data_IF_495090330114
#
_entry.id   IF_495090330114
#
_cell.length_a   1.000
_cell.length_b   1.000
_cell.length_c   1.000
_cell.angle_alpha   90.00
_cell.angle_beta   90.00
_cell.angle_gamma   90.00
#
_symmetry.space_group_name_H-M   'P 1'
#
loop_
_entity.id
_entity.type
_entity.pdbx_description
1 polymer ?
#
# COMPACT_ATOMS: atom_id res chain seq x y z
N UNK A 1 -12.47 6.56 -86.01
CA UNK A 1 -11.06 6.35 -85.53
C UNK A 1 -10.96 7.17 -84.02
N UNK A 2 -10.48 6.41 -83.40
CA UNK A 2 -10.21 7.04 -81.78
C UNK A 2 -8.94 7.15 -81.89
N UNK A 3 -8.33 8.48 -81.88
CA UNK A 3 -7.18 9.06 -81.55
C UNK A 3 -6.57 9.21 -80.29
N UNK A 4 -6.01 8.55 -79.57
CA UNK A 4 -5.70 9.03 -78.64
C UNK A 4 -4.39 8.09 -78.05
N UNK A 5 -3.32 8.35 -78.74
CA UNK A 5 -1.70 7.57 -79.13
C UNK A 5 -1.13 9.28 -78.73
N UNK A 6 -0.41 10.09 -77.71
CA UNK A 6 0.51 11.09 -77.59
C UNK A 6 0.76 11.43 -76.21
N UNK A 7 0.24 10.60 -75.05
CA UNK A 7 0.77 10.69 -74.07
C UNK A 7 2.25 10.06 -73.87
N UNK A 8 3.18 10.81 -73.16
CA UNK A 8 4.52 10.57 -73.18
C UNK A 8 4.29 9.60 -72.00
N UNK A 9 5.49 8.59 -72.39
CA UNK A 9 5.76 7.39 -71.35
C UNK A 9 6.11 7.65 -70.08
N UNK A 10 6.31 8.83 -69.40
CA UNK A 10 5.65 9.70 -68.15
C UNK A 10 4.28 9.58 -68.11
N UNK A 11 3.42 9.75 -68.57
CA UNK A 11 1.95 10.00 -68.22
C UNK A 11 1.43 8.53 -68.25
N UNK A 12 1.66 7.63 -68.80
CA UNK A 12 0.97 6.14 -69.27
C UNK A 12 1.86 5.43 -67.96
N UNK A 13 2.98 5.39 -67.52
CA UNK A 13 3.46 4.66 -66.22
C UNK A 13 2.36 4.94 -65.26
N UNK A 14 2.59 6.70 -64.86
CA UNK A 14 1.53 7.30 -64.06
C UNK A 14 0.11 6.64 -63.89
N UNK A 15 -0.28 6.46 -65.26
CA UNK A 15 -1.87 5.71 -65.20
C UNK A 15 -1.95 4.27 -64.90
N UNK A 16 -0.77 3.16 -65.34
CA UNK A 16 -0.45 2.05 -64.53
C UNK A 16 0.05 2.01 -63.45
N UNK A 17 0.61 2.96 -62.68
CA UNK A 17 0.68 3.04 -61.19
C UNK A 17 -0.58 3.27 -60.64
N UNK A 18 -1.28 4.37 -61.36
CA UNK A 18 -2.67 4.74 -60.45
C UNK A 18 -3.55 3.75 -60.56
N UNK A 19 -3.97 2.75 -61.11
CA UNK A 19 -4.73 1.78 -61.52
C UNK A 19 -4.50 0.18 -60.97
N UNK A 20 -3.07 0.20 -60.48
CA UNK A 20 -2.45 -1.21 -59.79
C UNK A 20 -2.58 -0.71 -57.93
N UNK A 21 -2.43 0.81 -58.37
CA UNK A 21 -2.42 1.33 -56.23
C UNK A 21 -3.59 0.81 -55.82
N UNK A 22 -5.28 0.73 -56.34
CA UNK A 22 -6.41 -0.12 -55.74
C UNK A 22 -6.07 -1.43 -55.30
N UNK A 23 -6.15 -2.46 -56.00
CA UNK A 23 -5.48 -3.44 -56.14
C UNK A 23 -4.51 -3.60 -54.98
N UNK A 24 -3.38 -3.58 -55.25
CA UNK A 24 -2.07 -3.26 -54.45
C UNK A 24 -2.78 -2.71 -52.54
N UNK A 25 -3.33 -1.58 -52.48
CA UNK A 25 -3.94 -1.10 -51.37
C UNK A 25 -4.84 -2.12 -51.17
N UNK A 26 -5.81 -2.80 -51.60
CA UNK A 26 -6.47 -4.13 -50.84
C UNK A 26 -5.66 -5.23 -50.84
N UNK A 27 -4.90 -5.69 -51.29
CA UNK A 27 -3.81 -6.74 -50.68
C UNK A 27 -2.83 -6.58 -50.12
N UNK A 28 -2.88 -4.98 -49.41
CA UNK A 28 -1.93 -4.76 -48.78
C UNK A 28 -2.94 -4.65 -47.29
N UNK A 29 -3.84 -4.11 -47.46
CA UNK A 29 -5.16 -3.99 -46.16
C UNK A 29 -5.50 -5.22 -45.69
N UNK A 30 -5.52 -6.50 -46.51
CA UNK A 30 -6.05 -7.13 -46.21
C UNK A 30 -4.50 -8.74 -45.51
N UNK A 31 -3.46 -7.82 -46.13
CA UNK A 31 -2.56 -9.00 -45.04
C UNK A 31 -1.68 -7.21 -44.62
N UNK A 32 -2.63 -6.39 -43.67
CA UNK A 32 -2.18 -6.00 -42.01
C UNK A 32 -2.81 -7.12 -41.13
N UNK A 33 -1.75 -7.47 -40.08
CA UNK A 33 -2.43 -8.15 -39.40
C UNK A 33 -3.27 -7.10 -38.30
N UNK A 34 -3.34 -6.00 -38.40
CA UNK A 34 -4.01 -5.05 -37.17
C UNK A 34 -5.45 -4.75 -37.69
N UNK A 35 -5.72 -5.07 -38.71
CA UNK A 35 -6.76 -4.69 -39.33
C UNK A 35 -7.70 -5.98 -39.42
N UNK A 36 -6.85 -7.13 -39.14
CA UNK A 36 -8.11 -8.48 -39.36
C UNK A 36 -8.63 -8.85 -37.64
N UNK A 37 -7.76 -7.36 -36.53
CA UNK A 37 -8.40 -7.93 -34.91
C UNK A 37 -7.44 -8.81 -34.15
N UNK A 38 -6.29 -9.16 -34.84
CA UNK A 38 -5.40 -10.10 -34.37
C UNK A 38 -3.97 -9.26 -33.46
N UNK A 39 -4.85 -8.81 -32.71
CA UNK A 39 -3.82 -8.09 -31.24
C UNK A 39 -2.78 -9.51 -31.33
N UNK A 40 -1.59 -9.04 -31.40
CA UNK A 40 -0.43 -9.93 -30.97
C UNK A 40 -0.75 -10.45 -29.57
N UNK A 41 -1.57 -11.91 -29.37
CA UNK A 41 -1.78 -12.23 -28.23
C UNK A 41 -0.51 -11.93 -27.56
N UNK A 42 -0.93 -11.32 -26.14
CA UNK A 42 0.17 -11.08 -25.11
C UNK A 42 0.42 -12.48 -24.75
N UNK A 43 1.57 -13.28 -25.20
CA UNK A 43 2.41 -13.99 -24.59
C UNK A 43 2.22 -14.40 -23.35
N UNK A 44 2.43 -13.35 -22.34
CA UNK A 44 2.36 -13.63 -21.07
C UNK A 44 1.15 -14.59 -20.48
N UNK A 45 1.45 -14.77 -19.02
CA UNK A 45 0.63 -15.67 -18.30
C UNK A 45 -0.28 -14.12 -17.72
N UNK A 46 -2.19 -14.93 -17.50
CA UNK A 46 -2.37 -13.93 -17.20
C UNK A 46 -2.70 -14.02 -15.48
N UNK A 47 -1.91 -12.89 -14.36
CA UNK A 47 -1.72 -13.51 -13.03
C UNK A 47 -2.87 -12.76 -12.28
N UNK A 48 -3.47 -13.76 -11.59
CA UNK A 48 -4.27 -13.14 -10.12
C UNK A 48 -4.25 -13.83 -9.07
N UNK A 49 -4.56 -12.81 -8.06
CA UNK A 49 -4.06 -13.35 -6.63
C UNK A 49 -5.47 -12.83 -5.84
N UNK A 50 -6.42 -14.02 -5.21
CA UNK A 50 -7.14 -13.86 -4.51
C UNK A 50 -7.28 -12.32 -3.42
N UNK A 51 -8.60 -12.45 -3.27
CA UNK A 51 -9.03 -10.86 -2.49
C UNK A 51 -8.78 -11.14 -0.81
N UNK A 52 -7.63 -10.48 -0.47
CA UNK A 52 -7.14 -10.55 0.84
C UNK A 52 -7.50 -8.69 1.42
N UNK A 53 -8.47 -8.72 2.68
CA UNK A 53 -9.16 -7.73 2.81
C UNK A 53 -7.94 -7.14 4.19
N UNK A 54 -8.28 -6.62 4.79
CA UNK A 54 -7.78 -5.78 5.98
C UNK A 54 -7.26 -7.36 6.95
N UNK A 55 -6.22 -7.24 7.91
CA UNK A 55 -5.34 -8.31 8.03
C UNK A 55 -4.63 -7.62 9.46
N UNK A 56 -4.54 -8.75 10.51
CA UNK A 56 -3.70 -8.59 11.76
C UNK A 56 -2.60 -8.93 12.02
N UNK A 57 -1.74 -7.99 12.36
CA UNK A 57 -0.19 -8.85 13.20
C UNK A 57 -0.41 -10.38 13.35
N UNK A 58 0.71 -11.24 12.96
CA UNK A 58 0.93 -12.59 13.69
C UNK A 58 -0.45 -13.64 13.43
N UNK A 59 -1.20 -12.66 12.44
CA UNK A 59 -1.85 -14.09 11.86
C UNK A 59 -1.61 -14.93 10.77
N UNK A 60 -1.78 -15.84 10.50
CA UNK A 60 -1.41 -16.80 9.65
C UNK A 60 -2.32 -16.18 7.99
N UNK A 61 -2.21 -15.71 6.58
CA UNK A 61 -2.60 -15.13 5.51
C UNK A 61 -2.09 -16.36 4.74
N UNK A 62 -3.42 -16.85 4.18
CA UNK A 62 -3.14 -17.78 2.88
C UNK A 62 -3.34 -16.82 1.66
N UNK A 63 -2.60 -17.39 0.42
CA UNK A 63 -2.53 -16.34 -0.74
C UNK A 63 -2.39 -17.70 -1.64
N UNK A 64 -4.00 -17.05 -2.40
CA UNK A 64 -4.17 -18.09 -3.53
C UNK A 64 -3.88 -17.44 -5.12
N UNK A 65 -3.05 -18.24 -6.18
CA UNK A 65 -3.14 -17.59 -7.43
C UNK A 65 -3.94 -18.57 -8.73
N UNK A 66 -4.51 -19.88 -7.82
CA UNK A 66 -4.80 -20.40 -9.08
C UNK A 66 -5.93 -19.80 -10.02
N UNK A 67 -6.21 -18.44 -9.71
CA UNK A 67 -6.67 -18.09 -11.25
C UNK A 67 -5.92 -17.60 -12.49
N UNK A 68 -4.51 -17.71 -11.88
CA UNK A 68 -3.72 -17.61 -13.17
C UNK A 68 -3.97 -18.76 -14.21
N UNK A 69 -3.68 -18.01 -15.32
CA UNK A 69 -3.81 -19.02 -16.52
C UNK A 69 -3.06 -18.32 -17.57
N UNK A 70 -2.48 -18.92 -18.55
CA UNK A 70 -1.46 -18.83 -19.92
C UNK A 70 -2.34 -19.93 -20.51
N UNK A 71 -3.22 -18.68 -22.10
CA UNK A 71 -3.86 -19.54 -22.57
C UNK A 71 -2.53 -19.77 -23.84
N UNK A 72 -1.66 -19.73 -23.96
CA UNK A 72 -0.49 -19.65 -25.01
C UNK A 72 0.41 -21.53 -25.04
N UNK A 73 0.08 -21.82 -23.21
CA UNK A 73 1.14 -22.87 -23.26
C UNK A 73 0.14 -24.17 -23.25
N UNK A 74 0.61 -24.87 -24.15
CA UNK A 74 0.14 -26.36 -24.30
C UNK A 74 0.38 -27.49 -23.21
N UNK A 75 1.19 -26.77 -22.26
CA UNK A 75 0.61 -27.88 -20.75
C UNK A 75 1.04 -26.46 -19.71
N UNK A 76 0.19 -26.93 -19.22
CA UNK A 76 0.00 -25.68 -18.04
C UNK A 76 1.07 -25.09 -16.55
N UNK A 77 2.47 -25.61 -17.44
CA UNK A 77 3.36 -25.31 -16.35
C UNK A 77 3.52 -23.69 -15.90
N UNK A 78 2.70 -23.76 -14.70
CA UNK A 78 3.05 -21.99 -14.66
C UNK A 78 3.95 -22.23 -13.55
N UNK A 79 4.90 -21.32 -13.26
CA UNK A 79 5.73 -21.29 -12.40
C UNK A 79 4.97 -19.55 -11.36
N UNK A 80 5.20 -19.96 -9.85
CA UNK A 80 4.40 -19.35 -8.76
C UNK A 80 5.53 -18.73 -8.13
N UNK A 81 6.84 -17.54 -8.14
CA UNK A 81 7.27 -17.08 -7.38
C UNK A 81 6.43 -15.39 -6.45
N UNK A 82 6.37 -15.30 -5.06
CA UNK A 82 5.68 -14.94 -4.11
C UNK A 82 7.04 -13.59 -3.82
N UNK A 83 6.78 -12.54 -3.02
CA UNK A 83 7.37 -11.70 -2.70
C UNK A 83 6.57 -11.03 -1.38
N UNK A 84 6.36 -11.07 -0.19
CA UNK A 84 5.93 -10.38 0.57
C UNK A 84 6.01 -9.31 0.93
N UNK A 85 7.16 -8.70 0.88
CA UNK A 85 7.81 -7.07 1.26
C UNK A 85 8.13 -6.75 2.32
N UNK A 86 8.31 -8.06 3.58
CA UNK A 86 8.42 -7.80 4.54
C UNK A 86 10.14 -7.81 5.04
N UNK A 87 10.84 -8.16 3.82
CA UNK A 87 12.32 -8.50 4.47
C UNK A 87 13.02 -9.35 3.23
N UNK A 88 14.13 -10.25 4.25
CA UNK A 88 14.65 -11.09 3.74
C UNK A 88 14.47 -12.57 3.60
N UNK A 89 13.27 -12.95 4.29
CA UNK A 89 12.43 -14.11 4.45
C UNK A 89 11.08 -14.03 3.85
N UNK A 90 11.11 -12.92 2.77
CA UNK A 90 9.99 -12.61 2.17
C UNK A 90 9.26 -13.22 1.10
N UNK A 91 9.98 -14.25 0.72
CA UNK A 91 10.20 -15.02 -1.14
C UNK A 91 9.59 -16.68 -0.74
N UNK A 92 8.24 -17.16 -1.06
CA UNK A 92 7.86 -18.33 -1.22
C UNK A 92 7.33 -18.38 -2.63
N UNK A 93 7.63 -19.76 -2.71
CA UNK A 93 7.24 -20.67 -4.30
C UNK A 93 5.83 -21.50 -4.45
N UNK A 94 4.88 -21.40 -5.33
CA UNK A 94 3.71 -22.74 -5.15
C UNK A 94 2.41 -21.82 -5.53
N UNK A 95 1.83 -22.42 -5.55
CA UNK A 95 0.50 -21.76 -6.31
C UNK A 95 -0.14 -21.44 -5.06
N UNK A 96 -0.76 -21.88 -3.92
CA UNK A 96 -0.98 -21.68 -2.79
C UNK A 96 0.26 -21.30 -1.69
N UNK A 97 0.42 -20.37 -0.93
CA UNK A 97 1.35 -19.90 0.12
C UNK A 97 0.94 -19.20 0.99
N UNK A 98 1.40 -19.23 2.47
CA UNK A 98 1.29 -18.87 3.87
C UNK A 98 2.11 -18.19 4.40
N UNK A 99 2.09 -16.85 4.84
CA UNK A 99 2.83 -16.09 5.41
C UNK A 99 2.10 -15.28 6.35
N UNK A 100 3.03 -14.99 7.75
CA UNK A 100 2.71 -14.71 8.97
C UNK A 100 3.47 -13.06 8.70
N UNK A 101 2.82 -11.85 8.47
CA UNK A 101 3.85 -10.57 9.04
C UNK A 101 3.88 -9.88 10.61
N UNK A 102 4.69 -10.19 11.09
CA UNK A 102 5.08 -9.39 12.89
C UNK A 102 4.89 -8.42 13.40
N UNK A 103 5.25 -7.06 12.11
CA UNK A 103 4.91 -6.04 12.06
C UNK A 103 3.78 -5.42 11.58
N UNK A 104 3.65 -4.25 12.17
CA UNK A 104 2.43 -3.62 11.89
C UNK A 104 2.83 -2.55 10.53
N UNK A 105 2.21 -2.44 9.06
CA UNK A 105 2.69 -1.74 8.23
C UNK A 105 1.91 -2.08 6.84
N UNK A 106 2.22 -1.14 5.89
CA UNK A 106 1.67 -1.39 4.69
C UNK A 106 3.07 -2.28 3.59
N UNK A 107 2.50 -3.65 3.17
CA UNK A 107 3.71 -4.37 2.54
C UNK A 107 3.56 -4.37 1.04
N UNK A 108 3.96 -4.42 0.17
CA UNK A 108 3.78 -4.81 -1.60
C UNK A 108 3.82 -6.50 -1.53
N UNK A 109 3.05 -6.68 -1.35
CA UNK A 109 2.92 -8.11 -2.02
C UNK A 109 3.02 -8.44 -3.32
N UNK A 110 3.95 -8.93 -3.62
CA UNK A 110 3.88 -9.70 -5.49
C UNK A 110 3.92 -10.91 -5.75
N UNK A 111 2.90 -11.08 -7.04
CA UNK A 111 3.39 -12.43 -7.28
C UNK A 111 3.72 -12.47 -8.66
N UNK A 112 4.45 -13.12 -9.21
CA UNK A 112 5.70 -12.93 -10.47
C UNK A 112 4.84 -15.05 -10.93
N UNK A 113 4.23 -14.50 -11.93
CA UNK A 113 3.56 -15.58 -12.90
C UNK A 113 4.69 -15.95 -13.88
N UNK A 114 5.25 -17.25 -14.20
CA UNK A 114 5.64 -17.04 -15.25
C UNK A 114 5.64 -18.66 -15.77
N UNK A 115 5.85 -18.61 -17.26
CA UNK A 115 5.91 -19.69 -18.37
C UNK A 115 6.77 -20.11 -19.45
N UNK A 116 6.28 -21.01 -20.14
CA UNK A 116 7.90 -21.20 -21.44
C UNK A 116 7.67 -19.62 -22.30
N UNK A 117 6.23 -19.37 -21.94
CA UNK A 117 6.55 -17.91 -23.29
C UNK A 117 6.45 -16.14 -22.56
N UNK A 118 6.57 -16.50 -21.62
CA UNK A 118 6.52 -15.08 -20.70
C UNK A 118 6.44 -15.20 -19.33
N UNK A 119 6.92 -13.97 -18.81
CA UNK A 119 6.38 -13.70 -17.20
C UNK A 119 5.47 -12.93 -17.08
N UNK A 120 4.61 -12.53 -16.06
CA UNK A 120 3.78 -11.63 -15.48
C UNK A 120 4.19 -11.31 -13.96
N UNK A 121 3.85 -10.18 -13.91
CA UNK A 121 3.58 -9.39 -12.52
C UNK A 121 2.91 -8.49 -12.08
N UNK A 122 2.24 -9.05 -10.36
CA UNK A 122 0.95 -8.29 -10.35
C UNK A 122 1.62 -8.05 -8.57
N UNK A 123 1.25 -7.35 -8.30
CA UNK A 123 1.36 -6.54 -7.43
C UNK A 123 0.21 -5.80 -6.05
N UNK A 124 -0.13 -6.01 -5.00
CA UNK A 124 -1.27 -5.75 -4.43
C UNK A 124 -0.62 -5.27 -2.77
N UNK A 125 -1.27 -4.03 -2.78
CA UNK A 125 -1.00 -3.32 -1.37
C UNK A 125 -1.96 -4.21 0.00
N UNK A 126 -1.48 -4.31 0.85
CA UNK A 126 -1.57 -5.30 2.50
C UNK A 126 -1.75 -4.07 3.56
N UNK A 127 -2.27 -3.76 3.83
CA UNK A 127 -2.10 -3.17 5.12
C UNK A 127 -2.55 -3.88 6.46
N UNK A 128 -1.66 -3.96 7.13
CA UNK A 128 -1.29 -4.98 8.21
C UNK A 128 -1.56 -3.83 9.47
N UNK A 129 -2.56 -4.17 10.64
CA UNK A 129 -2.80 -3.09 11.54
C UNK A 129 -1.97 -4.55 12.78
N UNK A 130 -2.32 -3.21 14.05
CA UNK A 130 -1.60 -3.87 15.19
C UNK A 130 -3.25 -5.01 15.81
N UNK A 131 -2.76 -5.95 16.32
CA UNK A 131 -3.90 -7.14 16.74
C UNK A 131 -4.10 -6.01 18.48
N UNK A 132 -5.46 -5.95 18.57
CA UNK A 132 -5.70 -5.01 19.46
C UNK A 132 -5.96 -6.11 20.86
N UNK A 133 -4.99 -5.44 21.76
CA UNK A 133 -5.24 -6.37 22.94
C UNK A 133 -6.54 -5.95 23.72
N UNK A 134 -7.30 -6.86 23.80
CA UNK A 134 -8.45 -7.10 25.31
C UNK A 134 -8.06 -6.69 26.62
N UNK A 135 -7.65 -5.49 27.26
CA UNK A 135 -7.36 -5.81 28.30
C UNK A 135 -8.53 -5.30 29.23
N UNK A 136 -8.87 -6.75 29.62
CA UNK A 136 -9.96 -6.94 30.61
C UNK A 136 -9.99 -6.39 31.88
N UNK A 137 -10.63 -5.07 32.20
CA UNK A 137 -10.99 -4.31 32.89
C UNK A 137 -10.59 -5.47 34.36
N UNK A 138 -10.16 -5.71 35.18
CA UNK A 138 -10.51 -6.37 36.62
C UNK A 138 -11.54 -5.55 37.21
N UNK A 139 -11.47 -4.50 37.13
CA UNK A 139 -13.27 -3.87 37.81
C UNK A 139 -14.02 -2.73 36.76
N UNK A 140 -14.60 -3.98 35.82
CA UNK A 140 -15.30 -3.78 34.98
C UNK A 140 -16.41 -4.16 35.61
N UNK A 141 -16.32 -5.28 36.52
CA UNK A 141 -17.80 -5.81 36.84
C UNK A 141 -18.04 -5.09 37.87
N UNK A 142 -17.12 -4.17 39.10
CA UNK A 142 -17.61 -2.94 39.77
C UNK A 142 -17.87 -1.73 39.48
N UNK A 143 -18.25 -1.20 38.26
CA UNK A 143 -18.78 -0.27 37.83
C UNK A 143 -20.43 -0.27 37.48
N UNK A 144 -20.80 -1.50 37.90
CA UNK A 144 -22.04 -2.12 37.90
C UNK A 144 -22.72 -1.58 39.25
N UNK A 145 -22.10 -1.75 40.25
CA UNK A 145 -22.11 -1.90 41.65
C UNK A 145 -21.57 -0.79 42.40
N UNK A 146 -20.95 -0.30 41.67
CA UNK A 146 -20.15 1.00 42.28
C UNK A 146 -18.89 1.03 43.71
N UNK A 147 -18.66 -0.26 43.89
CA UNK A 147 -18.12 -0.91 45.20
C UNK A 147 -17.13 -1.45 44.47
N UNK A 148 -15.52 -1.24 44.27
CA UNK A 148 -14.59 -2.01 43.86
C UNK A 148 -14.53 -2.59 45.44
N UNK A 149 -13.60 -3.98 45.65
CA UNK A 149 -13.58 -4.94 46.69
C UNK A 149 -12.45 -4.05 47.27
N UNK A 150 -12.53 -4.57 48.97
CA UNK A 150 -11.99 -3.89 50.16
C UNK A 150 -10.06 -3.87 49.57
N UNK A 151 -9.59 -3.19 49.64
CA UNK A 151 -8.27 -3.01 49.40
C UNK A 151 -7.89 -3.63 50.64
N UNK A 152 -7.41 -4.79 51.31
CA UNK A 152 -6.94 -5.06 52.80
C UNK A 152 -5.44 -4.36 53.53
N UNK A 153 -4.68 -3.57 52.50
CA UNK A 153 -3.68 -2.53 52.81
C UNK A 153 -4.24 -1.10 53.07
N UNK A 154 -5.70 -0.59 52.74
CA UNK A 154 -5.62 0.70 53.30
C UNK A 154 -7.24 0.42 54.11
N UNK A 155 -6.97 0.58 55.48
CA UNK A 155 -7.51 0.78 56.46
C UNK A 155 -7.98 2.00 56.67
N UNK A 156 -9.43 2.12 56.35
CA UNK A 156 -9.79 3.50 56.16
C UNK A 156 -10.38 3.92 57.92
N UNK A 157 -9.55 4.80 58.07
CA UNK A 157 -10.22 5.54 59.98
C UNK A 157 -11.66 5.74 60.07
N UNK A 158 -12.41 5.09 60.57
CA UNK A 158 -13.61 5.20 61.04
C UNK A 158 -13.67 6.71 61.62
N UNK A 159 -14.61 7.12 61.95
CA UNK A 159 -14.94 8.80 62.28
C UNK A 159 -14.74 8.73 63.38
N UNK A 160 -14.70 7.74 64.73
CA UNK A 160 -14.45 7.70 65.91
C UNK A 160 -13.22 7.25 66.15
N UNK A 161 -12.05 7.07 65.12
CA UNK A 161 -10.66 6.75 65.54
C UNK A 161 -9.73 8.42 65.67
N UNK A 162 -9.97 8.18 67.27
CA UNK A 162 -9.34 8.94 67.74
C UNK A 162 -7.72 8.70 66.96
N UNK A 163 -7.01 9.46 66.39
CA UNK A 163 -5.45 9.67 65.98
C UNK A 163 -4.57 9.50 67.64
N UNK A 164 -5.19 7.99 67.53
CA UNK A 164 -3.46 8.12 68.72
C UNK A 164 -2.24 8.33 68.19
N UNK A 165 -1.47 9.53 68.53
CA UNK A 165 0.00 9.93 67.92
C UNK A 165 0.78 9.12 68.74
N UNK A 166 1.38 7.77 68.16
CA UNK A 166 2.58 6.63 68.39
C UNK A 166 3.34 6.52 67.04
N UNK A 167 4.35 7.55 66.87
CA UNK A 167 4.93 7.51 66.00
C UNK A 167 6.05 6.50 66.05
N UNK A 168 5.74 4.91 65.15
CA UNK A 168 6.95 4.12 65.20
C UNK A 168 7.81 4.00 64.04
N UNK A 169 8.59 4.62 64.76
CA UNK A 169 9.94 4.65 63.91
C UNK A 169 11.31 3.73 63.63
N UNK A 170 10.80 2.61 62.72
CA UNK A 170 12.09 1.84 62.45
C UNK A 170 11.90 2.18 60.53
N UNK A 171 14.09 2.30 60.03
CA UNK A 171 13.61 2.27 58.90
C UNK A 171 13.30 1.41 58.36
N UNK A 172 13.57 1.29 56.82
CA UNK A 172 14.44 1.89 55.93
C UNK A 172 14.02 1.57 54.23
N UNK A 173 13.79 2.68 53.52
CA UNK A 173 13.97 2.98 52.35
C UNK A 173 14.61 4.65 51.58
N UNK A 174 16.19 4.24 51.43
CA UNK A 174 16.84 5.39 50.68
C UNK A 174 16.06 5.98 49.98
N UNK A 175 16.12 7.45 50.10
CA UNK A 175 15.72 8.54 48.99
C UNK A 175 16.28 8.30 47.77
N UNK A 176 15.62 8.46 46.67
CA UNK A 176 16.44 9.15 45.76
C UNK A 176 15.01 10.55 45.62
N UNK A 177 15.18 11.91 45.66
CA UNK A 177 14.92 13.29 45.65
C UNK A 177 14.56 13.21 44.38
N UNK A 178 12.91 13.51 44.51
CA UNK A 178 12.20 13.79 43.36
C UNK A 178 12.28 15.56 43.14
N UNK A 179 13.42 16.25 42.64
CA UNK A 179 13.19 17.53 43.01
C UNK A 179 12.08 17.93 41.67
N UNK A 180 11.31 19.04 42.05
CA UNK A 180 10.83 20.11 40.96
C UNK A 180 9.18 19.40 40.66
N UNK A 181 8.44 20.18 41.48
CA UNK A 181 7.35 20.87 40.70
C UNK A 181 7.27 21.56 39.99
N UNK A 182 7.50 21.24 38.76
CA UNK A 182 6.88 22.05 37.44
C UNK A 182 5.43 22.18 37.27
N UNK A 183 4.98 23.69 37.55
CA UNK A 183 3.82 23.98 37.09
C UNK A 183 3.34 23.78 35.94
N UNK A 184 2.38 23.21 35.72
CA UNK A 184 1.75 23.06 34.44
C UNK A 184 1.31 24.74 33.48
N UNK A 185 2.44 25.42 33.11
CA UNK A 185 2.15 26.38 32.19
C UNK A 185 2.93 26.45 31.30
N UNK A 186 2.67 26.82 30.08
CA UNK A 186 3.01 26.78 28.80
C UNK A 186 3.75 25.05 28.15
N UNK A 187 2.60 24.50 27.70
CA UNK A 187 2.84 23.63 26.46
C UNK A 187 1.78 24.09 25.34
N UNK A 188 2.56 25.02 24.58
CA UNK A 188 1.88 25.39 23.16
C UNK A 188 3.38 26.18 22.68
N UNK A 189 4.17 26.46 23.25
CA UNK A 189 5.36 27.46 22.36
C UNK A 189 5.72 26.57 21.12
N UNK A 190 5.79 24.90 20.95
CA UNK A 190 6.52 24.12 19.73
C UNK A 190 5.86 24.38 18.60
N UNK A 191 4.19 24.21 18.79
CA UNK A 191 2.89 24.43 17.95
C UNK A 191 2.93 26.07 17.60
N UNK A 192 2.91 26.98 17.97
CA UNK A 192 2.47 28.02 17.62
C UNK A 192 4.25 28.22 16.83
N UNK A 193 5.43 28.02 17.26
CA UNK A 193 6.69 28.09 16.55
C UNK A 193 6.79 27.46 14.93
N UNK A 194 5.88 26.06 14.98
CA UNK A 194 6.22 25.80 14.19
C UNK A 194 4.83 25.96 12.48
N UNK A 195 3.76 26.47 12.96
CA UNK A 195 2.46 27.40 12.37
C UNK A 195 3.23 28.62 11.57
N UNK A 196 4.15 29.24 12.42
CA UNK A 196 4.71 30.60 12.32
C UNK A 196 5.45 30.60 10.97
N UNK A 197 6.58 29.44 11.53
CA UNK A 197 7.52 29.07 10.20
C UNK A 197 6.82 28.09 8.90
N UNK A 198 5.19 28.22 8.76
CA UNK A 198 4.85 27.67 7.80
C UNK A 198 3.95 28.73 7.20
N UNK A 199 3.65 29.21 8.15
CA UNK A 199 2.99 30.69 7.20
C UNK A 199 4.33 31.94 6.80
N UNK A 200 5.41 31.72 7.03
CA UNK A 200 6.46 32.08 6.48
C UNK A 200 7.02 31.69 5.37
N UNK A 201 7.19 30.70 5.39
CA UNK A 201 7.20 29.89 3.68
C UNK A 201 6.59 29.93 2.79
N UNK A 202 5.07 29.88 3.36
CA UNK A 202 4.18 30.36 2.23
C UNK A 202 3.88 31.71 1.57
N UNK A 203 4.46 32.57 2.69
CA UNK A 203 4.59 34.12 2.18
C UNK A 203 5.45 34.36 0.67
N UNK A 204 6.84 33.67 1.25
CA UNK A 204 7.94 33.71 0.86
C UNK A 204 7.80 33.15 -0.90
N UNK A 205 7.27 32.00 -0.63
CA UNK A 205 6.93 31.04 -1.93
C UNK A 205 5.87 31.99 -2.86
N UNK A 206 5.14 32.98 -2.35
CA UNK A 206 3.90 33.84 -2.80
C UNK A 206 4.72 34.77 -3.73
N UNK A 207 5.57 35.27 -2.74
CA UNK A 207 5.97 37.28 -2.98
C UNK A 207 7.50 36.52 -4.10
N UNK A 208 7.86 35.05 -4.36
CA UNK A 208 8.20 34.71 -5.22
C UNK A 208 7.90 34.31 -6.83
N UNK A 209 6.38 33.78 -6.60
CA UNK A 209 5.78 33.42 -7.27
C UNK A 209 5.06 34.88 -8.30
N UNK A 210 5.06 35.75 -7.52
CA UNK A 210 4.76 37.27 -8.18
C UNK A 210 5.99 37.98 -8.10
N UNK A 211 7.22 37.96 -7.82
CA UNK A 211 8.07 38.56 -8.36
C UNK A 211 8.69 37.83 -10.10
N UNK A 212 8.58 36.60 -10.30
CA UNK A 212 8.00 36.31 -11.85
C UNK A 212 7.09 36.27 -12.55
N UNK A 213 6.13 36.91 -12.08
CA UNK A 213 4.96 37.53 -12.85
C UNK A 213 5.03 39.19 -13.14
N UNK A 214 6.11 39.67 -12.58
CA UNK A 214 6.64 41.34 -12.83
C UNK A 214 7.77 41.47 -13.40
N UNK A 215 8.81 39.88 -13.99
CA UNK A 215 9.40 40.18 -14.52
C UNK A 215 9.34 39.89 -16.92
N UNK A 216 8.10 39.95 -16.79
CA UNK A 216 8.00 39.00 -17.95
C UNK A 216 7.39 40.70 -18.58
#
# INVERSE_FOLDING_TARGET
MNTFASGSSKEARALVLALALPGMLTTWMLNQPAILGQVSADKNPIAAISDIGLTVVNQNISFDARASYDLNANSNTLHYTWDFGDGSNSKATGIAVNHVYTTPGSYTLTLTVSSTKGSRRVSKVLNIVPQSTSYDNPYASYKANGVPPPNSAVILPTPNDIPSSQVIPTATATTPSLSSSVSPALVFIPVAVGICIIILLVALLIMNRRRHHKNV
#
